data_IF_735865736339
#
_entry.id   IF_735865736339
#
_cell.length_a   1.000
_cell.length_b   1.000
_cell.length_c   1.000
_cell.angle_alpha   90.00
_cell.angle_beta   90.00
_cell.angle_gamma   90.00
#
_symmetry.space_group_name_H-M   'P 1'
#
loop_
_entity.id
_entity.type
_entity.pdbx_description
1 polymer ?
#
# COMPACT_ATOMS: atom_id res chain seq x y z
N UNK A 1 -16.62 -6.69 5.52
CA UNK A 1 -15.19 -7.14 4.71
C UNK A 1 -15.38 -8.57 3.47
N UNK A 2 -14.78 -8.05 2.09
CA UNK A 2 -15.04 -9.22 1.62
C UNK A 2 -13.40 -9.43 1.58
N UNK A 3 -13.09 -10.90 1.18
CA UNK A 3 -12.20 -11.47 1.77
C UNK A 3 -11.06 -11.79 2.94
N UNK A 4 -10.97 -12.67 3.71
CA UNK A 4 -10.12 -13.00 4.40
C UNK A 4 -8.78 -14.17 3.88
N UNK A 5 -8.31 -13.72 3.06
CA UNK A 5 -6.79 -13.86 2.65
C UNK A 5 -5.92 -13.31 3.63
N UNK A 6 -4.71 -13.09 3.53
CA UNK A 6 -3.71 -12.52 3.89
C UNK A 6 -3.91 -10.92 4.49
N UNK A 7 -4.38 -10.55 3.55
CA UNK A 7 -4.75 -8.76 3.56
C UNK A 7 -5.59 -8.60 4.36
N UNK A 8 -7.07 -9.80 4.26
CA UNK A 8 -7.99 -9.03 5.23
C UNK A 8 -7.85 -10.00 6.52
N UNK A 9 -7.07 -11.11 6.96
CA UNK A 9 -6.91 -11.73 7.72
C UNK A 9 -6.19 -11.02 8.80
N UNK A 10 -4.87 -10.87 8.44
CA UNK A 10 -3.72 -9.92 8.98
C UNK A 10 -3.39 -8.95 9.02
N UNK A 11 -3.96 -7.77 7.80
CA UNK A 11 -3.69 -6.39 7.70
C UNK A 11 -5.07 -5.55 8.48
N UNK A 12 -5.98 -6.10 7.54
CA UNK A 12 -7.57 -5.17 7.76
C UNK A 12 -8.43 -5.66 8.86
N UNK A 13 -8.02 -6.95 9.30
CA UNK A 13 -9.72 -7.20 10.53
C UNK A 13 -8.78 -6.65 12.00
N UNK A 14 -7.39 -6.78 12.33
CA UNK A 14 -6.73 -6.56 13.24
C UNK A 14 -6.69 -5.24 13.58
N UNK A 15 -6.35 -4.28 12.67
CA UNK A 15 -6.35 -2.88 12.66
C UNK A 15 -7.73 -1.99 12.62
N UNK A 16 -9.01 -2.58 11.57
CA UNK A 16 -10.27 -2.51 12.07
C UNK A 16 -10.87 -2.87 13.67
N UNK A 17 -10.04 -3.94 14.47
CA UNK A 17 -10.39 -4.47 15.33
C UNK A 17 -9.88 -3.41 16.70
N UNK A 18 -8.52 -3.29 16.33
CA UNK A 18 -8.04 -1.94 17.03
C UNK A 18 -8.56 -0.53 16.94
N UNK A 19 -8.88 -0.04 16.31
CA UNK A 19 -9.50 1.18 16.19
C UNK A 19 -11.04 1.49 16.84
N UNK A 20 -10.77 2.08 17.74
CA UNK A 20 -12.17 2.83 18.61
C UNK A 20 -13.60 3.09 17.42
N UNK A 21 -14.18 2.67 18.04
CA UNK A 21 -15.72 2.65 16.90
C UNK A 21 -15.83 2.27 15.88
N UNK A 22 -14.76 1.08 15.59
CA UNK A 22 -15.00 0.31 14.28
C UNK A 22 -15.00 -1.67 14.95
N UNK A 23 -15.85 -2.01 14.21
CA UNK A 23 -15.98 -3.68 14.10
C UNK A 23 -16.00 -4.51 12.38
N UNK A 24 -15.29 -5.40 12.83
CA UNK A 24 -15.53 -6.38 11.81
C UNK A 24 -16.99 -7.38 11.81
N UNK A 25 -18.17 -6.67 11.49
CA UNK A 25 -19.20 -7.46 11.51
C UNK A 25 -20.07 -8.43 10.62
N UNK A 26 -19.18 -8.22 9.20
CA UNK A 26 -19.05 -9.58 7.96
C UNK A 26 -17.94 -9.74 7.97
N UNK A 27 -17.30 -11.13 7.53
CA UNK A 27 -16.44 -11.62 6.87
C UNK A 27 -17.10 -12.15 5.25
N UNK A 28 -16.46 -12.11 4.38
CA UNK A 28 -16.85 -12.85 3.41
C UNK A 28 -16.10 -13.27 2.67
N UNK A 29 -15.94 -14.98 2.42
CA UNK A 29 -14.95 -16.12 1.88
C UNK A 29 -15.64 -17.55 1.80
N UNK A 30 -15.14 -17.81 0.83
CA UNK A 30 -15.97 -19.05 0.08
C UNK A 30 -14.70 -20.39 0.72
N UNK A 31 -14.06 -19.68 1.32
CA UNK A 31 -12.88 -20.68 1.78
C UNK A 31 -13.14 -21.38 3.06
N UNK A 32 -13.35 -22.85 3.34
CA UNK A 32 -14.17 -23.57 4.76
C UNK A 32 -13.14 -23.16 5.58
N UNK A 33 -11.85 -23.27 5.36
CA UNK A 33 -10.40 -23.18 6.18
C UNK A 33 -10.64 -21.88 6.77
N UNK A 34 -10.85 -20.47 5.75
CA UNK A 34 -10.82 -18.96 6.38
C UNK A 34 -12.09 -18.83 7.30
N UNK A 35 -13.14 -19.57 6.71
CA UNK A 35 -14.08 -19.41 7.23
C UNK A 35 -14.61 -19.82 8.99
N UNK A 36 -13.72 -21.11 9.59
CA UNK A 36 -13.39 -21.22 10.98
C UNK A 36 -12.47 -20.47 10.88
N UNK A 37 -11.56 -20.55 10.77
CA UNK A 37 -10.33 -19.19 10.98
C UNK A 37 -11.08 -17.16 12.06
N UNK A 38 -11.95 -17.33 10.33
CA UNK A 38 -12.57 -16.11 10.84
C UNK A 38 -13.92 -16.21 12.24
N UNK A 39 -14.68 -16.99 12.05
CA UNK A 39 -15.52 -17.89 13.38
C UNK A 39 -14.78 -17.65 14.58
N UNK A 40 -13.70 -17.99 14.71
CA UNK A 40 -12.72 -18.25 15.98
C UNK A 40 -11.93 -16.67 16.08
N UNK A 41 -11.57 -15.79 15.13
CA UNK A 41 -11.30 -14.22 15.43
C UNK A 41 -12.30 -13.59 15.56
N UNK A 42 -13.45 -13.54 14.54
CA UNK A 42 -14.45 -12.69 15.09
C UNK A 42 -15.78 -13.44 15.47
N UNK A 43 -15.77 -13.85 17.10
CA UNK A 43 -16.95 -14.67 17.49
C UNK A 43 -18.30 -14.02 16.84
N UNK A 44 -18.57 -12.64 17.25
CA UNK A 44 -19.84 -11.98 17.08
C UNK A 44 -19.63 -11.71 15.68
N UNK A 45 -19.29 -11.86 14.45
CA UNK A 45 -19.26 -11.63 13.16
C UNK A 45 -19.84 -12.64 12.73
N UNK A 46 -20.53 -12.03 11.56
CA UNK A 46 -21.66 -12.86 10.47
C UNK A 46 -20.26 -13.13 9.08
N UNK A 47 -20.20 -14.84 9.19
CA UNK A 47 -19.40 -15.61 7.77
C UNK A 47 -20.42 -15.88 6.72
N UNK A 48 -19.83 -15.32 5.82
CA UNK A 48 -21.06 -15.83 4.41
C UNK A 48 -19.89 -16.20 3.58
N UNK A 49 -20.55 -16.62 2.57
CA UNK A 49 -19.60 -17.30 1.40
C UNK A 49 -19.22 -16.40 0.05
N UNK A 50 -20.98 -15.63 0.04
CA UNK A 50 -21.27 -14.65 -0.89
C UNK A 50 -21.21 -13.54 -0.73
N UNK A 51 -20.26 -12.18 -1.71
CA UNK A 51 -20.54 -10.74 -1.49
C UNK A 51 -21.71 -10.18 -1.52
N UNK A 52 -22.78 -10.94 -2.31
CA UNK A 52 -23.93 -10.41 -2.88
C UNK A 52 -25.20 -10.52 -0.92
N UNK A 53 -24.46 -11.07 -0.35
CA UNK A 53 -25.28 -11.11 0.86
C UNK A 53 -24.50 -10.01 1.77
N UNK A 54 -23.66 -9.44 1.19
CA UNK A 54 -22.97 -7.86 2.31
C UNK A 54 -23.98 -7.08 1.70
N UNK A 55 -24.20 -6.41 -0.08
CA UNK A 55 -24.91 -6.11 -0.79
C UNK A 55 -26.31 -5.64 -0.77
N UNK A 56 -27.11 -7.09 -0.31
CA UNK A 56 -28.51 -7.07 -0.15
C UNK A 56 -29.16 -6.38 1.16
N UNK A 57 -28.25 -6.46 1.92
CA UNK A 57 -28.48 -5.90 3.33
C UNK A 57 -27.07 -4.95 3.77
N UNK A 58 -27.08 -3.87 2.86
CA UNK A 58 -25.95 -2.66 2.93
C UNK A 58 -26.32 -1.91 4.04
N UNK A 59 -27.75 -1.48 4.34
CA UNK A 59 -28.27 -0.90 5.74
C UNK A 59 -27.83 -1.15 6.82
N UNK A 60 -26.82 -2.46 7.55
CA UNK A 60 -26.58 -3.26 8.57
C UNK A 60 -25.06 -2.76 8.82
N UNK A 61 -24.32 -2.31 7.19
CA UNK A 61 -23.05 -1.86 6.88
C UNK A 61 -23.03 -0.34 7.37
N UNK A 62 -21.72 0.08 7.77
CA UNK A 62 -21.45 1.44 7.22
C UNK A 62 -20.27 1.59 6.48
N UNK A 63 -19.47 0.76 5.90
CA UNK A 63 -18.63 0.62 5.00
C UNK A 63 -18.35 -1.01 4.51
N UNK A 64 -17.33 -1.37 3.26
CA UNK A 64 -16.82 -2.38 2.84
C UNK A 64 -15.64 -2.24 2.70
N UNK A 65 -14.63 -3.34 3.39
CA UNK A 65 -13.30 -3.28 2.50
C UNK A 65 -13.29 -4.64 1.83
N UNK A 66 -12.61 -4.26 0.77
CA UNK A 66 -12.28 -5.41 -0.23
C UNK A 66 -10.99 -5.27 -0.46
N UNK A 67 -10.45 -6.87 0.09
CA UNK A 67 -9.38 -7.29 0.28
C UNK A 67 -9.19 -8.79 -0.18
N UNK A 68 -10.10 -9.05 -1.44
CA UNK A 68 -9.96 -9.57 -2.56
C UNK A 68 -8.47 -9.89 -3.42
N UNK A 69 -8.68 -10.90 -4.20
CA UNK A 69 -7.12 -10.78 -5.60
C UNK A 69 -7.77 -9.44 -6.36
N UNK A 70 -6.90 -9.05 -6.90
CA UNK A 70 -6.63 -7.58 -7.99
C UNK A 70 -7.85 -7.70 -8.71
N UNK A 71 -7.71 -9.09 -9.19
CA UNK A 71 -8.99 -9.20 -10.58
C UNK A 71 -9.97 -8.79 -10.14
N UNK A 72 -10.94 -8.99 -8.98
CA UNK A 72 -11.80 -8.89 -8.77
C UNK A 72 -12.13 -7.07 -7.99
N UNK A 73 -11.06 -6.80 -7.79
CA UNK A 73 -11.28 -5.30 -6.68
C UNK A 73 -12.43 -4.72 -7.28
N UNK A 74 -12.37 -4.26 -8.79
CA UNK A 74 -13.62 -3.08 -9.71
C UNK A 74 -14.63 -3.78 -9.54
N UNK A 75 -14.89 -4.77 -9.74
CA UNK A 75 -16.65 -5.50 -9.66
C UNK A 75 -16.55 -5.47 -8.13
N UNK A 76 -16.36 -5.77 -7.12
CA UNK A 76 -17.16 -5.65 -6.28
C UNK A 76 -16.89 -4.83 -5.68
N UNK A 77 -15.77 -3.82 -5.60
CA UNK A 77 -16.11 -1.73 -5.18
C UNK A 77 -17.27 -1.15 -5.90
N UNK A 78 -17.37 -1.44 -7.24
CA UNK A 78 -18.37 -1.29 -8.47
C UNK A 78 -19.96 -1.57 -7.31
N UNK A 79 -20.09 -2.51 -7.48
CA UNK A 79 -21.31 -3.17 -6.24
C UNK A 79 -21.66 -2.66 -5.10
N UNK A 80 -20.27 -2.52 -4.60
CA UNK A 80 -20.34 -1.56 -3.26
C UNK A 80 -21.12 -0.35 -3.11
N UNK A 81 -20.25 0.13 -4.03
CA UNK A 81 -20.63 1.51 -4.42
C UNK A 81 -22.19 1.95 -4.72
N UNK A 82 -22.55 0.72 -5.54
CA UNK A 82 -24.24 1.15 -6.55
C UNK A 82 -24.96 0.34 -5.39
N UNK A 83 -24.60 -0.40 -4.02
CA UNK A 83 -25.49 0.13 -2.88
C UNK A 83 -25.40 0.64 -2.12
N UNK A 84 -24.76 1.92 -2.29
CA UNK A 84 -24.51 2.87 -1.29
C UNK A 84 -23.89 2.90 -0.02
N UNK A 85 -22.99 1.95 0.06
CA UNK A 85 -21.77 1.27 0.79
C UNK A 85 -20.17 2.23 0.61
N UNK A 86 -19.85 2.81 1.37
CA UNK A 86 -18.63 3.58 1.59
C UNK A 86 -17.23 2.41 1.37
N UNK A 87 -16.27 2.51 0.49
CA UNK A 87 -15.83 1.58 0.37
C UNK A 87 -13.96 2.10 0.32
N UNK A 88 -13.58 0.81 1.13
CA UNK A 88 -12.11 0.26 1.28
C UNK A 88 -11.59 -0.33 0.41
N UNK A 89 -11.03 -0.01 -0.75
CA UNK A 89 -10.32 -1.52 -1.74
C UNK A 89 -9.05 -1.74 -1.34
N UNK A 90 -8.50 -2.91 -0.69
CA UNK A 90 -6.83 -3.12 -0.71
C UNK A 90 -6.12 -2.50 -1.62
N UNK A 91 -5.07 -2.36 -1.81
CA UNK A 91 -3.89 -1.82 -2.70
C UNK A 91 -3.84 -3.02 -3.89
N UNK A 92 -3.94 -3.02 -5.50
CA UNK A 92 -4.02 -1.88 -5.96
C UNK A 92 -5.30 -1.57 -6.07
N UNK A 93 -5.92 0.11 -6.12
CA UNK A 93 -7.25 0.05 -5.94
C UNK A 93 -7.74 -0.29 -7.25
N UNK A 94 -7.20 -0.42 -8.39
CA UNK A 94 -7.63 -1.63 -9.63
C UNK A 94 -6.38 -1.88 -10.40
N UNK A 95 -6.28 -2.81 -11.40
CA UNK A 95 -5.34 -3.30 -11.87
C UNK A 95 -4.83 -2.02 -13.38
N UNK A 96 -5.60 -1.03 -13.32
CA UNK A 96 -5.11 -0.17 -14.60
C UNK A 96 -5.63 1.10 -14.10
N UNK A 97 -5.02 2.40 -14.04
CA UNK A 97 -5.35 3.88 -14.21
C UNK A 97 -7.00 3.99 -14.41
N UNK A 98 -7.18 3.47 -15.76
CA UNK A 98 -8.65 3.64 -16.28
C UNK A 98 -9.80 2.97 -15.45
N UNK A 99 -9.24 1.66 -15.18
CA UNK A 99 -10.36 1.18 -14.13
C UNK A 99 -10.61 1.86 -12.70
N UNK A 100 -9.64 2.35 -12.07
CA UNK A 100 -9.05 2.90 -10.81
C UNK A 100 -10.27 4.37 -11.41
N UNK A 101 -9.72 5.62 -12.23
CA UNK A 101 -10.79 6.51 -12.74
C UNK A 101 -11.87 6.49 -12.80
N UNK A 102 -12.27 5.16 -13.42
CA UNK A 102 -14.11 4.45 -13.49
C UNK A 102 -14.63 4.88 -12.00
N UNK A 103 -13.80 3.99 -11.33
CA UNK A 103 -14.43 3.87 -10.08
C UNK A 103 -14.53 5.21 -9.23
N UNK A 104 -13.79 5.92 -9.04
CA UNK A 104 -13.48 6.97 -8.61
C UNK A 104 -14.84 8.05 -8.99
N UNK A 105 -14.95 7.93 -10.46
CA UNK A 105 -16.05 8.78 -10.89
C UNK A 105 -17.53 8.15 -10.68
N UNK A 106 -17.67 7.22 -10.67
CA UNK A 106 -19.08 6.37 -10.12
C UNK A 106 -18.92 6.42 -8.60
N UNK A 107 -17.74 6.52 -7.52
CA UNK A 107 -18.44 6.97 -6.46
C UNK A 107 -18.71 8.68 -6.24
N UNK A 108 -17.95 9.66 -6.61
CA UNK A 108 -18.37 10.86 -6.72
C UNK A 108 -19.73 10.98 -7.55
N UNK A 109 -20.00 10.38 -8.57
CA UNK A 109 -21.54 10.38 -8.92
C UNK A 109 -22.63 10.00 -8.33
N UNK A 110 -22.37 8.95 -7.18
CA UNK A 110 -23.45 8.60 -5.77
C UNK A 110 -22.93 9.25 -5.04
N UNK A 111 -22.07 10.53 -5.07
CA UNK A 111 -21.85 10.92 -3.25
C UNK A 111 -21.33 9.79 -2.42
N UNK A 112 -20.67 9.15 -2.82
CA UNK A 112 -20.12 7.35 -1.70
C UNK A 112 -18.65 7.79 -1.66
N UNK A 113 -18.40 7.15 -0.20
CA UNK A 113 -16.59 7.61 -0.14
C UNK A 113 -15.90 6.39 -0.58
N UNK A 114 -14.47 6.43 -1.39
CA UNK A 114 -13.60 5.62 -1.45
C UNK A 114 -12.82 5.72 -1.49
N UNK A 115 -11.87 5.09 -0.86
CA UNK A 115 -10.31 5.28 -0.89
C UNK A 115 -9.66 3.96 -0.78
N UNK A 116 -8.23 3.83 -1.14
CA UNK A 116 -7.36 2.69 -1.36
C UNK A 116 -6.39 2.60 -0.28
N UNK A 117 -6.22 1.37 0.04
CA UNK A 117 -5.35 0.85 1.61
C UNK A 117 -4.38 1.05 1.22
N UNK A 118 -3.77 2.23 1.53
CA UNK A 118 -2.04 3.11 1.43
C UNK A 118 -1.09 3.38 2.29
N UNK A 119 -1.72 1.84 3.45
CA UNK A 119 -0.69 1.72 4.35
C UNK A 119 0.39 2.14 5.04
N UNK A 120 1.27 2.18 4.14
CA UNK A 120 2.85 2.65 3.95
C UNK A 120 2.97 3.73 4.39
N UNK A 121 2.01 4.61 3.64
CA UNK A 121 1.86 6.06 4.11
C UNK A 121 2.21 6.53 5.82
N UNK A 122 2.10 5.51 6.28
CA UNK A 122 2.64 5.57 8.11
C UNK A 122 3.27 4.43 8.54
N UNK A 123 4.31 4.08 7.68
CA UNK A 123 5.40 3.77 7.90
C UNK A 123 6.38 4.43 8.60
N UNK A 124 6.97 4.12 9.95
CA UNK A 124 8.08 4.90 10.98
C UNK A 124 8.85 5.68 10.23
N UNK A 125 9.58 4.78 9.05
CA UNK A 125 10.70 5.33 7.78
C UNK A 125 10.19 6.37 6.77
N UNK A 126 9.04 6.64 6.78
CA UNK A 126 7.98 7.49 6.03
C UNK A 126 7.82 8.57 6.67
N UNK A 127 7.20 8.53 8.17
CA UNK A 127 6.90 9.61 9.50
C UNK A 127 7.94 10.24 9.87
N UNK A 128 9.21 9.45 9.72
CA UNK A 128 10.22 10.41 10.16
C UNK A 128 11.06 10.96 8.71
N UNK A 129 11.27 10.72 7.51
CA UNK A 129 11.28 11.59 6.27
C UNK A 129 10.42 12.72 6.32
N UNK A 130 8.98 12.21 6.06
CA UNK A 130 8.55 13.53 6.09
C UNK A 130 8.65 14.64 7.51
N UNK A 131 8.79 14.18 7.95
CA UNK A 131 9.39 15.02 9.69
C UNK A 131 10.38 15.84 9.17
N UNK A 132 11.75 15.08 8.68
CA UNK A 132 12.90 15.66 7.93
C UNK A 132 12.88 16.88 7.21
N UNK A 133 11.91 16.65 6.14
CA UNK A 133 11.50 17.26 5.34
C UNK A 133 10.59 18.55 5.80
N UNK A 134 9.88 18.55 6.20
CA UNK A 134 9.05 19.75 6.76
C UNK A 134 10.06 20.26 7.71
N UNK A 135 11.08 19.87 8.36
CA UNK A 135 11.55 21.22 9.34
C UNK A 135 13.40 21.20 8.11
N UNK A 136 13.02 21.11 7.02
CA UNK A 136 14.33 21.57 6.16
C UNK A 136 15.53 21.19 6.16
N UNK A 137 15.99 19.83 7.64
CA UNK A 137 16.56 19.05 7.41
C UNK A 137 17.88 18.43 6.53
N UNK A 138 17.48 17.95 5.46
CA UNK A 138 17.95 17.85 4.08
C UNK A 138 18.03 18.82 2.99
N UNK A 139 17.51 20.46 3.02
CA UNK A 139 16.97 20.63 2.33
C UNK A 139 16.92 20.87 0.89
N UNK A 140 17.02 21.10 -0.26
CA UNK A 140 16.47 20.84 -1.67
C UNK A 140 16.79 19.65 -1.87
N UNK A 141 15.85 18.43 -1.89
CA UNK A 141 16.36 17.27 -2.06
C UNK A 141 16.07 17.00 -3.71
N UNK A 142 17.88 16.37 -4.08
CA UNK A 142 18.32 16.04 -5.00
C UNK A 142 17.58 14.29 -5.44
N UNK A 143 17.93 13.65 -4.88
CA UNK A 143 17.09 12.27 -4.94
C UNK A 143 16.55 11.37 -3.48
N UNK A 144 15.82 10.38 -4.09
CA UNK A 144 15.39 9.93 -2.93
C UNK A 144 15.09 8.18 -3.75
N UNK A 145 15.76 7.80 -2.92
CA UNK A 145 16.09 6.19 -3.29
C UNK A 145 15.13 5.29 -2.10
N UNK A 146 14.48 4.42 -2.47
CA UNK A 146 13.88 3.49 -1.81
C UNK A 146 13.27 2.18 -2.99
N UNK A 147 13.53 0.88 -1.63
CA UNK A 147 13.63 -0.45 -1.68
C UNK A 147 12.59 -1.04 -1.00
N UNK A 148 11.68 -2.30 -1.92
CA UNK A 148 11.10 -3.56 -0.99
C UNK A 148 11.70 -4.46 -1.69
N UNK A 149 12.80 -4.65 -1.33
CA UNK A 149 13.46 -6.12 -1.70
C UNK A 149 13.96 -7.18 -0.98
N UNK A 150 13.72 -8.17 -1.50
CA UNK A 150 13.39 -10.14 -1.00
C UNK A 150 14.48 -10.52 -1.57
N UNK A 151 14.64 -11.39 -0.77
CA UNK A 151 15.34 -12.95 -1.62
C UNK A 151 14.12 -14.12 -1.82
N UNK A 152 13.23 -14.10 -2.37
CA UNK A 152 12.46 -15.50 -2.83
C UNK A 152 12.82 -16.09 -4.06
N UNK A 153 14.07 -16.53 -4.48
CA UNK A 153 14.76 -16.76 -5.68
C UNK A 153 14.09 -18.37 -6.49
N UNK A 154 12.97 -18.71 -5.92
CA UNK A 154 12.01 -20.21 -6.51
C UNK A 154 10.24 -19.13 -6.30
N UNK A 155 9.89 -19.59 -7.39
CA UNK A 155 8.41 -19.84 -7.26
C UNK A 155 7.67 -20.06 -6.21
N UNK A 156 6.54 -19.61 -6.11
CA UNK A 156 5.84 -20.74 -4.55
C UNK A 156 5.26 -21.97 -5.29
N UNK A 157 5.42 -22.61 -4.39
CA UNK A 157 4.87 -24.17 -4.96
C UNK A 157 3.01 -24.42 -4.74
N UNK A 158 2.92 -23.30 -4.39
CA UNK A 158 1.44 -23.68 -4.12
C UNK A 158 0.46 -22.19 -5.04
N UNK A 159 1.50 -21.57 -5.90
CA UNK A 159 1.14 -20.61 -7.20
C UNK A 159 0.29 -19.33 -6.67
N UNK A 160 0.88 -18.79 -5.80
CA UNK A 160 0.79 -17.71 -5.78
C UNK A 160 -0.08 -16.93 -6.78
N UNK A 161 -1.49 -16.48 -6.32
CA UNK A 161 -1.94 -15.64 -7.72
C UNK A 161 -1.03 -14.81 -8.26
N UNK A 162 -0.07 -13.82 -7.57
CA UNK A 162 0.64 -12.89 -8.11
C UNK A 162 1.42 -13.16 -8.59
N UNK A 163 2.10 -14.30 -8.48
CA UNK A 163 3.37 -15.05 -9.34
C UNK A 163 2.48 -15.88 -10.83
N UNK A 164 1.45 -15.95 -10.75
CA UNK A 164 1.12 -16.76 -11.70
C UNK A 164 0.11 -16.33 -12.77
N UNK A 165 -0.56 -14.84 -11.99
CA UNK A 165 -0.90 -13.67 -12.56
C UNK A 165 -0.45 -12.94 -14.03
N UNK A 166 -1.36 -13.01 -14.95
CA UNK A 166 -0.38 -11.74 -15.99
C UNK A 166 -0.34 -10.25 -15.41
N UNK A 167 0.67 -9.21 -15.83
CA UNK A 167 0.62 -7.93 -15.24
C UNK A 167 -0.98 -7.30 -15.18
N UNK A 168 -1.92 -7.84 -16.23
CA UNK A 168 -2.81 -7.02 -16.59
C UNK A 168 -4.04 -7.38 -16.10
N UNK A 169 -3.86 -8.67 -15.43
CA UNK A 169 -5.07 -8.96 -14.08
C UNK A 169 -4.47 -9.06 -13.08
N UNK A 170 -3.52 -7.93 -12.97
CA UNK A 170 -2.99 -7.57 -11.57
C UNK A 170 -1.84 -8.06 -10.56
N UNK A 171 -1.05 -9.25 -11.32
CA UNK A 171 -0.08 -9.65 -11.24
C UNK A 171 1.61 -9.11 -11.52
N UNK A 172 2.32 -9.46 -10.22
CA UNK A 172 3.92 -9.23 -10.65
C UNK A 172 4.08 -7.99 -9.53
N UNK A 173 5.40 -7.85 -9.51
CA UNK A 173 5.88 -7.27 -8.05
C UNK A 173 5.65 -5.60 -8.59
N UNK A 174 5.69 -5.54 -9.58
CA UNK A 174 5.14 -3.84 -10.34
C UNK A 174 4.19 -3.22 -9.65
N UNK A 175 3.00 -4.24 -9.28
CA UNK A 175 1.58 -3.93 -8.50
C UNK A 175 1.92 -4.13 -6.94
N UNK A 176 2.77 -5.30 -7.21
CA UNK A 176 2.51 -5.69 -5.61
C UNK A 176 3.18 -4.91 -4.30
N UNK A 177 4.40 -4.89 -5.00
CA UNK A 177 5.60 -3.69 -4.04
C UNK A 177 5.50 -2.37 -4.98
N UNK A 178 5.57 -2.16 -6.27
CA UNK A 178 5.93 -0.94 -6.79
C UNK A 178 4.97 0.07 -6.36
N UNK A 179 3.47 -0.49 -6.61
CA UNK A 179 2.93 0.56 -6.11
C UNK A 179 3.03 0.94 -4.81
N UNK A 180 3.32 0.83 -3.63
CA UNK A 180 3.66 1.56 -2.16
C UNK A 180 4.70 2.71 -2.70
N UNK A 181 6.11 2.08 -3.44
CA UNK A 181 7.25 2.77 -3.66
C UNK A 181 6.98 3.88 -4.61
N UNK A 182 5.57 3.60 -5.64
CA UNK A 182 4.99 5.18 -6.30
C UNK A 182 4.53 6.08 -5.47
N UNK A 183 3.51 5.36 -4.74
CA UNK A 183 2.51 5.73 -3.88
C UNK A 183 3.24 6.96 -2.94
N UNK A 184 4.68 6.05 -2.31
CA UNK A 184 5.05 6.95 -1.10
C UNK A 184 5.81 8.45 -1.55
N UNK A 185 6.69 7.90 -3.13
CA UNK A 185 7.50 8.96 -3.94
C UNK A 185 6.27 10.15 -4.36
N UNK A 186 5.14 9.73 -4.51
CA UNK A 186 4.21 10.52 -5.33
C UNK A 186 3.70 11.83 -3.81
N UNK A 187 3.75 10.98 -2.70
CA UNK A 187 3.04 12.20 -1.39
C UNK A 187 4.22 12.51 -0.89
N UNK A 188 5.25 12.56 -0.60
CA UNK A 188 6.57 13.10 -0.58
C UNK A 188 6.96 14.16 -1.66
N UNK A 189 6.91 14.14 -3.13
CA UNK A 189 7.62 14.87 -4.17
C UNK A 189 6.37 15.30 -4.74
N UNK A 190 5.09 15.23 -4.80
CA UNK A 190 4.24 15.41 -5.81
C UNK A 190 4.07 14.59 -7.06
N UNK A 191 3.40 15.11 -8.14
CA UNK A 191 3.17 14.04 -9.03
C UNK A 191 4.15 14.06 -9.72
N UNK A 192 4.45 13.02 -10.85
CA UNK A 192 5.44 12.48 -11.86
C UNK A 192 5.21 13.40 -13.21
N UNK A 193 5.91 13.76 -13.69
CA UNK A 193 6.29 14.23 -15.03
C UNK A 193 6.63 13.28 -15.79
N UNK A 194 7.93 12.88 -15.52
CA UNK A 194 8.58 11.90 -16.57
C UNK A 194 9.06 10.46 -16.03
N UNK A 195 8.98 9.19 -16.69
CA UNK A 195 9.20 7.93 -15.80
C UNK A 195 10.03 6.94 -16.60
N UNK A 196 11.33 6.07 -16.24
CA UNK A 196 12.04 5.50 -16.83
C UNK A 196 11.43 3.74 -15.91
N UNK A 197 11.44 2.97 -16.69
CA UNK A 197 11.31 1.85 -16.17
C UNK A 197 12.27 0.33 -16.47
N UNK A 198 12.41 -0.87 -15.73
CA UNK A 198 13.48 -2.04 -16.55
C UNK A 198 12.34 -2.76 -15.66
N UNK A 199 11.62 -3.51 -16.24
CA UNK A 199 10.64 -4.95 -15.72
C UNK A 199 11.41 -6.27 -16.30
N UNK A 200 11.79 -6.78 -14.78
CA UNK A 200 12.44 -8.77 -15.65
C UNK A 200 11.29 -9.75 -14.99
N UNK A 201 11.54 -10.76 -15.67
CA UNK A 201 11.29 -11.65 -14.77
C UNK A 201 12.37 -12.86 -14.71
N UNK A 202 12.56 -12.81 -13.58
CA UNK A 202 13.76 -13.13 -14.04
C UNK A 202 13.94 -14.99 -13.19
N UNK A 203 12.33 -15.52 -12.44
CA UNK A 203 12.17 -16.49 -12.09
C UNK A 203 11.87 -17.52 -12.98
N UNK A 204 11.44 -16.77 -14.12
CA UNK A 204 10.65 -17.52 -14.90
C UNK A 204 9.16 -17.88 -15.04
N UNK A 205 8.68 -16.73 -13.97
CA UNK A 205 7.20 -16.80 -13.90
C UNK A 205 6.89 -15.69 -15.15
N UNK A 206 5.30 -15.92 -15.31
CA UNK A 206 4.43 -15.02 -15.97
C UNK A 206 4.76 -13.32 -15.97
N UNK A 207 4.66 -12.97 -14.46
CA UNK A 207 4.78 -11.74 -13.75
C UNK A 207 6.03 -11.08 -13.65
N UNK A 208 6.09 -9.99 -13.55
CA UNK A 208 7.53 -8.96 -13.32
C UNK A 208 7.71 -9.77 -11.42
N UNK A 209 9.11 -9.60 -11.56
CA UNK A 209 9.07 -10.01 -10.36
C UNK A 209 10.71 -9.50 -10.17
N UNK A 210 11.00 -8.50 -11.02
CA UNK A 210 12.65 -7.74 -10.42
C UNK A 210 12.36 -6.29 -10.94
N UNK A 211 12.12 -5.32 -11.02
CA UNK A 211 11.87 -3.41 -11.47
C UNK A 211 12.20 -2.70 -11.14
N UNK A 212 12.60 -1.78 -11.66
CA UNK A 212 13.72 -0.55 -11.57
C UNK A 212 13.02 0.17 -12.07
N UNK A 213 12.70 1.55 -11.26
CA UNK A 213 11.70 2.75 -11.70
C UNK A 213 12.82 4.24 -11.60
N UNK A 214 13.10 4.65 -12.41
CA UNK A 214 13.47 6.43 -11.89
C UNK A 214 12.36 7.28 -12.49
N UNK A 215 12.11 7.86 -11.11
CA UNK A 215 10.67 8.80 -11.27
C UNK A 215 11.50 10.54 -11.81
N UNK A 216 11.22 11.42 -12.43
CA UNK A 216 11.16 13.01 -12.56
C UNK A 216 9.94 13.43 -11.84
N UNK A 217 9.97 13.97 -10.84
CA UNK A 217 8.93 14.87 -9.77
C UNK A 217 8.40 16.21 -10.96
N UNK A 218 7.47 16.59 -11.24
CA UNK A 218 7.17 18.29 -11.87
C UNK A 218 7.88 19.35 -10.34
N UNK A 219 8.12 18.64 -9.46
CA UNK A 219 8.94 19.72 -8.43
C UNK A 219 10.42 19.53 -8.75
N UNK A 220 11.45 18.98 -9.41
CA UNK A 220 12.49 18.38 -9.65
C UNK A 220 13.03 17.71 -8.75
N UNK A 221 12.56 16.92 -8.03
CA UNK A 221 12.83 15.85 -7.31
C UNK A 221 13.10 14.86 -7.98
N UNK A 222 14.03 13.17 -7.65
CA UNK A 222 14.39 12.68 -8.72
C UNK A 222 14.15 11.36 -7.93
N UNK A 223 13.18 10.36 -7.95
CA UNK A 223 12.65 9.24 -7.16
C UNK A 223 13.54 7.55 -8.18
N UNK A 224 14.19 7.20 -7.17
CA UNK A 224 14.79 6.05 -7.98
C UNK A 224 14.81 4.75 -7.14
N UNK A 225 13.53 3.78 -7.76
CA UNK A 225 12.86 2.79 -6.82
C UNK A 225 12.90 1.56 -7.30
N UNK A 226 13.36 0.37 -6.19
CA UNK A 226 13.52 -1.35 -6.50
C UNK A 226 12.48 -2.00 -6.14
N UNK A 227 11.51 -2.59 -6.33
CA UNK A 227 11.22 -3.64 -6.26
C UNK A 227 11.83 -5.14 -6.42
N UNK A 228 11.79 -6.01 -5.45
CA UNK A 228 12.48 -7.07 -6.10
C UNK A 228 12.34 -8.68 -5.22
N UNK A 229 12.16 -9.25 -5.83
CA UNK A 229 11.81 -10.53 -5.20
C UNK A 229 13.50 -12.00 -5.35
N UNK A 230 14.40 -11.56 -5.90
CA UNK A 230 15.93 -11.95 -6.47
C UNK A 230 16.81 -11.26 -5.86
N UNK A 231 16.77 -10.06 -5.16
CA UNK A 231 17.74 -9.60 -3.92
C UNK A 231 18.47 -10.40 -3.74
N UNK A 232 19.42 -10.83 -3.40
CA UNK A 232 20.27 -11.81 -2.56
C UNK A 232 21.01 -10.77 -1.60
N UNK A 233 20.92 -9.58 -1.46
CA UNK A 233 21.86 -8.43 -1.01
C UNK A 233 21.08 -7.07 -1.03
N UNK A 234 20.36 -6.73 -0.69
CA UNK A 234 19.24 -5.79 -0.75
C UNK A 234 20.20 -4.39 -0.47
N UNK A 235 19.24 -3.52 -1.07
CA UNK A 235 20.11 -2.38 -0.66
C UNK A 235 19.40 -1.47 0.66
N UNK A 236 19.92 -0.30 1.10
CA UNK A 236 18.94 0.01 2.10
C UNK A 236 17.52 0.10 2.23
N UNK A 237 16.47 0.54 2.81
CA UNK A 237 15.20 1.01 2.56
C UNK A 237 15.22 2.22 1.99
N UNK A 238 15.41 3.66 2.36
CA UNK A 238 15.76 4.54 2.03
C UNK A 238 17.53 5.07 2.29
N UNK A 239 17.21 5.84 0.89
CA UNK A 239 18.60 6.95 0.99
C UNK A 239 17.97 8.07 0.11
N UNK A 240 17.97 9.55 0.67
CA UNK A 240 17.94 10.19 0.39
C UNK A 240 19.08 11.48 0.70
N UNK A 241 18.63 11.98 -0.67
CA UNK A 241 20.09 12.88 -0.95
C UNK A 241 19.89 14.15 -1.09
N UNK A 242 20.12 15.09 0.13
CA UNK A 242 19.41 16.76 -0.16
C UNK A 242 20.93 17.42 -0.27
N UNK A 243 20.96 18.59 0.18
CA UNK A 243 21.75 19.41 -0.41
C UNK A 243 22.47 19.90 0.45
N UNK A 244 21.97 19.70 1.49
CA UNK A 244 22.64 20.20 2.89
C UNK A 244 22.54 19.03 4.03
N UNK A 245 22.44 17.65 3.75
CA UNK A 245 22.28 16.78 4.43
C UNK A 245 21.73 15.31 3.60
N UNK A 246 22.33 14.42 3.68
CA UNK A 246 21.66 12.89 3.71
C UNK A 246 21.38 12.12 4.52
N UNK A 247 20.03 11.01 4.55
CA UNK A 247 19.45 10.24 4.79
C UNK A 247 19.09 9.26 4.79
N UNK A 248 19.51 7.70 5.37
CA UNK A 248 19.18 6.49 5.22
C UNK A 248 18.92 5.92 6.45
N UNK A 249 18.15 5.21 6.04
CA UNK A 249 17.39 3.91 6.61
C UNK A 249 17.47 2.36 5.96
N UNK A 250 18.08 1.55 7.27
CA UNK A 250 18.21 0.41 6.00
C UNK A 250 17.66 -0.89 6.00
N UNK A 251 16.68 -0.88 6.89
CA UNK A 251 15.49 -1.63 7.26
C UNK A 251 14.06 -1.36 7.13
N UNK A 252 13.14 -1.85 6.84
CA UNK A 252 11.44 -1.87 6.54
C UNK A 252 10.88 -2.18 7.82
N UNK A 253 10.14 -0.88 7.85
CA UNK A 253 8.91 -0.37 9.41
C UNK A 253 8.79 -2.30 9.58
N UNK A 254 8.49 -2.38 11.23
CA UNK A 254 8.03 -3.48 11.96
C UNK A 254 6.70 -3.87 12.21
N UNK A 255 5.86 -2.67 11.68
CA UNK A 255 4.60 -3.07 11.59
C UNK A 255 3.73 -4.44 10.94
N UNK A 256 4.15 -4.28 9.69
CA UNK A 256 3.71 -5.43 8.82
C UNK A 256 4.16 -7.12 9.78
N UNK A 257 5.39 -7.06 10.08
CA UNK A 257 6.11 -7.85 10.76
C UNK A 257 5.30 -8.37 12.02
N UNK A 258 5.11 -7.74 13.27
CA UNK A 258 4.30 -7.27 13.85
C UNK A 258 3.14 -8.00 13.98
N UNK A 259 2.15 -7.81 13.07
CA UNK A 259 0.39 -8.32 12.20
C UNK A 259 1.18 -9.76 12.05
N UNK A 260 1.85 -10.10 11.54
CA UNK A 260 2.13 -11.63 10.89
C UNK A 260 2.45 -12.32 12.07
N UNK A 261 3.31 -11.67 13.42
CA UNK A 261 3.25 -12.48 14.24
C UNK A 261 1.75 -12.77 15.44
N UNK A 262 0.91 -11.76 14.56
CA UNK A 262 -0.21 -12.13 15.53
C UNK A 262 -0.34 -11.31 16.68
N UNK A 263 0.47 -9.80 16.77
CA UNK A 263 0.53 -8.92 17.06
C UNK A 263 -1.24 -7.53 17.10
N UNK A 264 -1.59 -7.30 17.60
CA UNK A 264 -2.61 -6.02 17.24
C UNK A 264 -2.25 -4.79 17.89
N UNK A 265 -2.87 -3.68 17.52
CA UNK A 265 -1.90 -2.28 18.12
C UNK A 265 -2.11 -2.13 19.36
N UNK A 266 -3.51 -2.62 19.64
CA UNK A 266 -4.46 -2.44 20.37
C UNK A 266 -3.96 -3.10 21.80
N UNK A 267 -3.64 -4.17 21.95
CA UNK A 267 -2.61 -4.77 23.01
C UNK A 267 -1.43 -4.21 23.19
N UNK A 268 -1.29 -3.31 22.18
CA UNK A 268 0.52 -2.98 22.44
C UNK A 268 0.86 -1.47 22.43
N UNK A 269 0.92 -0.94 23.37
CA UNK A 269 1.62 0.27 23.71
C UNK A 269 2.72 0.82 22.72
N UNK A 270 3.58 -0.04 23.01
CA UNK A 270 5.08 0.15 21.96
C UNK A 270 4.86 -0.07 20.39
N UNK A 271 3.37 -0.38 19.80
CA UNK A 271 2.95 -0.16 18.44
C UNK A 271 3.54 0.64 17.61
N UNK A 272 4.34 0.27 16.54
CA UNK A 272 5.06 0.90 15.70
C UNK A 272 6.32 1.84 16.17
N UNK A 273 6.99 1.73 17.12
CA UNK A 273 7.97 1.83 17.83
C UNK A 273 9.14 0.69 17.53
N UNK A 274 10.18 1.97 17.12
CA UNK A 274 11.47 1.52 16.40
C UNK A 274 12.35 1.43 17.40
N UNK A 275 13.18 0.18 17.73
CA UNK A 275 14.23 0.10 18.47
C UNK A 275 15.62 0.82 17.95
N UNK A 276 16.24 1.65 19.00
CA UNK A 276 17.44 2.75 18.54
C UNK A 276 18.45 1.86 17.23
N UNK A 277 18.51 0.02 17.04
CA UNK A 277 19.56 -0.22 15.98
C UNK A 277 18.91 -0.34 14.72
N UNK A 278 17.55 0.39 14.41
CA UNK A 278 16.98 0.44 12.95
C UNK A 278 16.42 1.76 12.65
N UNK A 279 16.77 2.87 13.75
CA UNK A 279 16.89 4.34 13.57
C UNK A 279 17.61 4.49 12.28
N UNK A 280 16.97 5.40 11.86
CA UNK A 280 18.06 6.05 10.28
C UNK A 280 18.85 7.04 10.91
N UNK A 281 19.72 7.31 9.78
CA UNK A 281 20.92 8.10 10.15
C UNK A 281 20.80 9.28 9.16
N UNK A 282 21.26 10.66 9.50
CA UNK A 282 21.30 11.92 9.50
C UNK A 282 23.27 11.61 8.64
N UNK A 283 23.05 12.20 7.84
CA UNK A 283 24.74 12.27 7.36
C UNK A 283 24.87 14.29 6.97
N UNK A 284 26.17 14.67 7.56
CA UNK A 284 25.89 15.86 7.54
C UNK A 284 27.62 16.21 7.81
N UNK A 285 28.65 16.50 6.35
CA UNK A 285 30.18 16.95 6.30
C UNK A 285 30.79 15.37 6.43
N UNK A 286 30.19 14.63 6.57
CA UNK A 286 30.83 13.01 6.54
C UNK A 286 30.66 12.89 7.85
N UNK A 287 30.08 13.34 8.42
CA UNK A 287 29.76 13.27 9.82
C UNK A 287 28.52 12.08 10.08
N UNK A 288 28.19 11.12 10.48
CA UNK A 288 26.65 9.83 10.77
C UNK A 288 26.45 10.44 12.12
N UNK A 289 24.81 10.73 12.65
CA UNK A 289 24.09 10.83 13.63
C UNK A 289 22.85 9.73 13.54
N UNK A 290 22.38 9.17 14.83
CA UNK A 290 20.91 8.73 14.59
C UNK A 290 20.10 9.37 14.87
N UNK A 291 18.97 9.30 13.50
CA UNK A 291 17.71 10.02 14.28
C UNK A 291 16.53 9.13 14.51
N UNK A 292 16.04 9.81 15.88
CA UNK A 292 14.87 9.02 16.80
C UNK A 292 14.01 8.87 15.63
N UNK A 293 13.47 7.40 14.92
CA UNK A 293 12.23 7.26 14.21
C UNK A 293 11.10 7.94 14.65
N UNK A 294 10.34 8.10 13.75
CA UNK A 294 8.65 8.36 14.17
C UNK A 294 8.12 7.58 14.50
N UNK A 295 6.78 7.66 15.16
CA UNK A 295 6.37 5.79 16.04
C UNK A 295 5.56 5.49 14.79
N UNK A 296 5.84 4.42 13.63
CA UNK A 296 4.78 3.71 12.81
C UNK A 296 3.43 3.53 13.44
N UNK A 297 2.05 4.26 12.44
CA UNK A 297 0.89 4.39 12.92
C UNK A 297 -0.09 3.70 11.85
N UNK A 298 -0.02 2.57 11.24
CA UNK A 298 -0.92 2.03 10.41
C UNK A 298 -2.73 1.72 10.97
N UNK A 299 -3.15 1.85 12.17
CA UNK A 299 -3.70 2.25 12.70
C UNK A 299 -4.73 3.46 12.45
N UNK A 300 -3.88 4.33 11.99
CA UNK A 300 -4.41 6.37 11.35
C UNK A 300 -5.00 5.88 10.85
N UNK A 301 -4.71 5.04 9.26
CA UNK A 301 -5.37 4.70 8.14
C UNK A 301 -7.46 4.61 8.66
N UNK A 302 -7.19 3.95 9.34
CA UNK A 302 -8.90 3.31 10.23
C UNK A 302 -9.23 4.71 11.05
N UNK A 303 -8.44 5.34 12.02
CA UNK A 303 -9.04 6.26 12.61
C UNK A 303 -9.32 7.46 11.67
N UNK A 304 -8.62 7.89 10.95
CA UNK A 304 -9.34 8.87 10.14
C UNK A 304 -10.45 8.73 8.66
N UNK A 305 -10.35 7.27 8.48
CA UNK A 305 -11.26 6.58 7.84
C UNK A 305 -12.61 6.44 8.90
N UNK A 306 -13.08 6.12 10.22
CA UNK A 306 -13.77 6.32 11.06
C UNK A 306 -14.11 7.99 11.16
N UNK A 307 -13.36 8.66 11.03
CA UNK A 307 -13.50 10.39 11.00
C UNK A 307 -14.24 11.02 9.91
N UNK A 308 -13.58 10.27 8.57
CA UNK A 308 -14.28 10.64 7.41
C UNK A 308 -15.73 9.86 7.44
N UNK A 309 -16.14 8.69 7.78
CA UNK A 309 -17.42 8.53 7.81
C UNK A 309 -18.41 9.31 8.78
N UNK A 310 -18.12 10.01 9.92
CA UNK A 310 -18.79 10.41 10.72
C UNK A 310 -18.90 11.96 10.64
N UNK A 311 -17.85 12.26 9.99
CA UNK A 311 -17.45 14.01 10.33
C UNK A 311 -17.47 14.45 8.66
N UNK A 312 -17.94 14.25 7.58
CA UNK A 312 -17.65 14.74 6.72
C UNK A 312 -16.28 14.91 6.31
N UNK A 313 -15.66 14.23 6.72
CA UNK A 313 -13.66 14.59 6.40
C UNK A 313 -13.54 14.15 5.57
N UNK A 314 -11.80 14.98 4.96
CA UNK A 314 -11.69 14.02 3.66
C UNK A 314 -11.09 12.61 4.29
N UNK A 315 -10.98 11.71 3.40
CA UNK A 315 -10.87 10.14 3.36
C UNK A 315 -8.94 10.34 3.57
N UNK A 316 -9.17 8.86 4.30
CA UNK A 316 -7.30 8.61 4.83
C UNK A 316 -6.25 9.16 3.73
N UNK A 317 -6.99 8.39 2.79
CA UNK A 317 -6.30 8.53 0.85
C UNK A 317 -6.85 9.18 0.45
N UNK A 318 -6.35 10.46 -0.46
CA UNK A 318 -7.56 10.52 -2.10
C UNK A 318 -7.39 10.22 -3.00
N UNK A 319 -8.66 8.80 -3.53
CA UNK A 319 -8.53 8.24 -4.24
C UNK A 319 -8.07 8.87 -5.53
N UNK A 320 -7.67 9.55 -5.64
CA UNK A 320 -7.23 10.10 -7.07
C UNK A 320 -5.26 10.58 -7.15
N UNK A 321 -5.30 10.15 -5.52
CA UNK A 321 -3.89 9.63 -5.55
C UNK A 321 -3.05 7.87 -6.19
N UNK A 322 -4.62 7.75 -5.23
CA UNK A 322 -3.94 6.14 -5.96
C UNK A 322 -4.70 5.99 -7.67
N UNK A 323 -4.88 6.57 -8.56
CA UNK A 323 -5.18 6.99 -10.10
C UNK A 323 -4.11 7.90 -10.39
N UNK A 324 -3.54 8.57 -9.94
CA UNK A 324 -1.90 8.94 -10.23
C UNK A 324 -1.12 8.22 -10.27
N UNK A 325 -1.01 7.28 -8.95
CA UNK A 325 -0.48 6.31 -8.75
C UNK A 325 -0.02 5.00 -9.78
N UNK A 326 -1.43 4.91 -10.63
CA UNK A 326 -1.60 3.95 -11.09
C UNK A 326 -1.33 4.67 -13.17
N UNK A 327 -1.62 5.44 -12.62
CA UNK A 327 -0.74 6.57 -14.40
C UNK A 327 0.88 6.28 -14.70
N UNK A 328 1.16 6.32 -13.18
CA UNK A 328 2.74 6.02 -13.13
C UNK A 328 3.17 4.64 -13.60
N UNK A 329 2.45 3.84 -13.26
CA UNK A 329 2.72 2.16 -13.36
C UNK A 329 2.63 1.87 -14.42
N UNK A 330 1.15 2.31 -15.30
CA UNK A 330 1.22 1.83 -16.41
C UNK A 330 2.06 3.19 -17.37
N UNK A 331 2.51 3.78 -17.19
CA UNK A 331 3.61 4.28 -17.70
C UNK A 331 4.94 3.48 -17.54
N UNK A 332 5.22 3.35 -16.85
CA UNK A 332 6.18 2.32 -16.30
C UNK A 332 6.19 1.02 -17.08
N UNK A 333 5.25 0.43 -17.32
CA UNK A 333 4.99 -1.00 -18.41
C UNK A 333 5.39 -0.15 -19.92
N UNK A 334 4.51 1.19 -20.80
CA UNK A 334 5.18 1.32 -21.60
C UNK A 334 6.50 2.03 -21.83
N UNK A 335 7.10 2.13 -20.48
CA UNK A 335 8.72 2.41 -21.03
C UNK A 335 9.00 1.31 -21.05
N UNK A 336 9.01 0.53 -20.06
CA UNK A 336 9.62 -1.04 -20.10
C UNK A 336 9.83 -1.25 -21.23
N UNK A 337 8.48 -1.61 -21.94
CA UNK A 337 7.83 -2.35 -23.52
C UNK A 337 8.72 -1.34 -24.46
N UNK A 338 8.89 -0.36 -24.38
CA UNK A 338 9.92 0.39 -25.49
C UNK A 338 11.07 0.89 -24.79
N UNK A 339 12.08 0.29 -23.84
CA UNK A 339 12.78 1.46 -23.32
C UNK A 339 13.29 2.67 -23.72
N UNK A 340 12.06 3.26 -23.60
CA UNK A 340 12.35 4.67 -23.32
C UNK A 340 11.73 5.51 -21.95
N UNK A 341 11.75 6.85 -22.31
CA UNK A 341 11.69 7.30 -21.51
C UNK A 341 10.16 7.84 -21.76
N UNK A 342 9.10 7.56 -20.86
CA UNK A 342 7.19 7.93 -21.01
C UNK A 342 6.98 9.15 -20.40
N UNK A 343 6.35 10.58 -20.54
CA UNK A 343 5.97 11.63 -20.16
C UNK A 343 4.70 10.96 -19.50
N UNK A 344 4.10 12.10 -18.35
CA UNK A 344 3.06 11.72 -18.02
C UNK A 344 2.20 12.77 -17.57
#
# INVERSE_FOLDING_TARGET
MIGYGLAGSVFHAPLIASTAGLAVSTVVTGNPQRQAEARKAHPDSQVVSDPAEVFERAAEHDFVVVAAPNDVHVDLASRALDAGLPVVVDKPLAPTAAEARSLVEQAEGLGVLITAFMNRRWDSDQLTLRRLLDEGTLGEVLRYESRLERWRPALSEDGAWREVSVPEAGGGVLLDLGSHLVDQAIALFGPVGRIYAELDSRRGGVADDDVFLALEHRSGARSHLWASLVAAAPGPRLRVLGDRAGYIVTEVDGQEDALRAGARPSDDEEWGVEPPQRWGRLIIDGNSEAVASERGDWPRFYIELEQALREDSPPPVDPLDAVTGLEALDAARRSAATAAVVAL
#
